data_IF_428011980133
#
_entry.id   IF_428011980133
#
_cell.length_a   1.000
_cell.length_b   1.000
_cell.length_c   1.000
_cell.angle_alpha   90.00
_cell.angle_beta   90.00
_cell.angle_gamma   90.00
#
_symmetry.space_group_name_H-M   'P 1'
#
loop_
_entity.id
_entity.type
_entity.pdbx_description
1 polymer ?
#
# COMPACT_ATOMS: atom_id res chain seq x y z
N UNK A 1 42.18 1.60 28.35
CA UNK A 1 42.55 1.35 29.78
C UNK A 1 43.64 0.19 29.77
N UNK A 2 43.55 -0.95 29.47
CA UNK A 2 44.33 -2.44 29.09
C UNK A 2 46.06 -1.78 28.62
N UNK A 3 46.35 -1.31 27.67
CA UNK A 3 47.32 -1.02 26.84
C UNK A 3 48.85 -0.80 28.36
N UNK A 4 48.31 0.53 28.64
CA UNK A 4 49.05 1.01 29.50
C UNK A 4 49.41 0.07 31.09
N UNK A 5 48.02 -0.95 31.71
CA UNK A 5 47.87 -1.98 32.77
C UNK A 5 48.79 -2.87 31.86
N UNK A 6 48.82 -3.81 30.81
CA UNK A 6 49.84 -4.57 30.43
C UNK A 6 50.92 -4.05 30.37
N UNK A 7 51.51 -3.27 29.88
CA UNK A 7 53.20 -2.57 29.89
C UNK A 7 53.72 -2.51 31.58
N UNK A 8 52.48 -1.78 32.43
CA UNK A 8 53.29 -1.96 33.83
C UNK A 8 53.18 -3.13 34.34
N UNK A 9 52.37 -4.28 34.32
CA UNK A 9 52.50 -5.84 34.99
C UNK A 9 53.83 -6.46 34.19
N UNK A 10 54.28 -6.04 32.55
CA UNK A 10 55.50 -6.60 32.03
C UNK A 10 56.29 -6.35 32.37
N UNK A 11 56.48 -4.74 33.11
CA UNK A 11 57.53 -3.96 33.47
C UNK A 11 57.69 -4.70 34.98
N UNK A 12 57.30 -4.74 35.77
CA UNK A 12 57.18 -5.46 37.06
C UNK A 12 57.84 -6.84 37.36
N UNK A 13 56.79 -7.46 36.27
CA UNK A 13 57.33 -9.11 36.85
C UNK A 13 58.61 -9.21 35.56
N UNK A 14 59.05 -9.09 34.42
CA UNK A 14 60.13 -9.14 33.64
C UNK A 14 61.32 -7.99 33.37
N UNK A 15 62.33 -7.89 34.26
CA UNK A 15 63.77 -7.14 34.25
C UNK A 15 64.13 -6.41 32.93
N UNK A 16 63.53 -7.07 31.97
CA UNK A 16 63.92 -6.18 30.59
C UNK A 16 62.66 -5.72 29.80
N UNK A 17 62.13 -4.59 29.57
CA UNK A 17 61.63 -4.15 28.01
C UNK A 17 61.91 -4.69 26.90
N UNK A 18 62.16 -6.12 26.40
CA UNK A 18 62.44 -6.79 25.29
C UNK A 18 61.61 -6.37 23.90
N UNK A 19 61.84 -5.65 22.92
CA UNK A 19 60.99 -5.13 22.10
C UNK A 19 59.93 -6.17 21.47
N UNK A 20 60.51 -7.27 21.22
CA UNK A 20 59.48 -8.57 21.28
C UNK A 20 58.27 -8.43 21.94
N UNK A 21 58.30 -8.24 23.40
CA UNK A 21 57.15 -8.10 24.20
C UNK A 21 55.83 -6.56 23.96
N UNK A 22 56.95 -5.27 23.57
CA UNK A 22 56.24 -4.34 23.46
C UNK A 22 55.39 -4.37 21.84
N UNK A 23 55.52 -4.89 20.74
CA UNK A 23 54.94 -5.59 19.83
C UNK A 23 54.15 -6.42 19.79
N UNK A 24 54.24 -7.91 20.57
CA UNK A 24 53.07 -8.61 21.02
C UNK A 24 52.17 -7.76 21.95
N UNK A 25 52.40 -7.02 22.83
CA UNK A 25 51.25 -6.51 23.64
C UNK A 25 50.68 -5.23 23.08
N UNK A 26 51.24 -4.98 21.94
CA UNK A 26 50.35 -3.57 20.95
C UNK A 26 49.44 -4.85 19.75
N UNK A 27 50.04 -5.79 19.51
CA UNK A 27 48.86 -6.44 18.95
C UNK A 27 47.72 -7.18 19.64
N UNK A 28 48.20 -7.33 20.99
CA UNK A 28 47.14 -8.08 21.77
C UNK A 28 46.11 -6.87 21.90
N UNK A 29 46.14 -5.48 22.49
CA UNK A 29 45.92 -4.71 22.41
C UNK A 29 44.48 -4.20 20.84
N UNK A 30 45.07 -4.54 20.20
CA UNK A 30 44.72 -4.15 19.00
C UNK A 30 43.57 -5.33 18.51
N UNK A 31 44.00 -6.46 19.11
CA UNK A 31 42.90 -7.70 18.81
C UNK A 31 41.72 -7.69 19.96
N UNK A 32 41.91 -6.94 21.15
CA UNK A 32 40.92 -6.86 22.11
C UNK A 32 39.75 -5.42 21.99
N UNK A 33 40.57 -4.49 21.42
CA UNK A 33 40.09 -3.36 20.93
C UNK A 33 38.68 -3.77 19.27
N UNK A 34 39.22 -4.45 18.50
CA UNK A 34 38.81 -4.78 17.43
C UNK A 34 37.68 -5.77 18.16
N UNK A 35 37.82 -6.76 18.83
CA UNK A 35 36.74 -7.53 19.23
C UNK A 35 35.71 -7.03 20.71
N UNK A 36 36.05 -5.90 21.01
CA UNK A 36 35.52 -5.19 21.66
C UNK A 36 34.41 -4.15 20.77
N UNK A 37 34.91 -3.92 19.61
CA UNK A 37 33.57 -3.26 18.92
C UNK A 37 33.60 -4.19 17.81
N UNK A 38 33.26 -5.21 17.39
CA UNK A 38 32.48 -6.61 16.98
C UNK A 38 31.53 -6.86 18.16
N UNK A 39 31.88 -7.12 19.55
CA UNK A 39 30.66 -7.00 20.39
C UNK A 39 29.62 -6.03 20.62
N UNK A 40 30.06 -4.71 20.77
CA UNK A 40 29.60 -3.77 20.76
C UNK A 40 28.64 -3.48 19.87
N UNK A 41 28.87 -3.59 18.14
CA UNK A 41 27.69 -3.44 17.84
C UNK A 41 26.97 -4.76 17.46
N UNK A 42 27.92 -5.95 17.06
CA UNK A 42 26.61 -7.50 16.75
C UNK A 42 25.80 -7.39 17.82
N UNK A 43 26.10 -7.38 19.09
CA UNK A 43 25.44 -8.41 20.86
C UNK A 43 23.60 -7.28 20.26
N UNK A 44 24.28 -6.19 20.56
CA UNK A 44 22.77 -5.08 20.23
C UNK A 44 21.69 -5.75 18.94
N UNK A 45 22.37 -6.06 17.73
CA UNK A 45 21.83 -6.69 16.46
C UNK A 45 21.02 -7.77 16.66
N UNK A 46 21.63 -8.81 17.46
CA UNK A 46 20.93 -10.01 17.74
C UNK A 46 19.84 -9.69 18.88
N UNK A 47 20.21 -9.06 19.83
CA UNK A 47 19.12 -9.06 21.04
C UNK A 47 18.46 -7.62 21.35
N UNK A 48 18.40 -6.50 19.97
CA UNK A 48 17.48 -5.32 20.38
C UNK A 48 16.12 -5.88 20.33
N UNK A 49 14.86 -5.98 21.19
CA UNK A 49 13.69 -6.23 20.85
C UNK A 49 13.03 -4.67 20.54
N UNK A 50 14.13 -3.64 20.41
CA UNK A 50 13.76 -2.39 19.93
C UNK A 50 13.52 -2.91 18.46
N UNK A 51 11.50 -1.93 18.01
CA UNK A 51 11.45 -2.32 16.34
C UNK A 51 12.64 -1.15 15.73
N UNK A 52 13.54 -1.67 15.26
CA UNK A 52 14.20 -1.58 14.45
C UNK A 52 14.83 -2.40 12.98
N UNK A 53 13.85 -2.18 12.39
CA UNK A 53 13.76 -3.21 11.25
C UNK A 53 14.38 -3.05 9.77
N UNK A 54 15.72 -1.76 10.67
CA UNK A 54 17.16 -2.42 8.88
C UNK A 54 17.99 -2.08 9.83
N UNK A 55 19.24 -3.13 9.55
CA UNK A 55 20.55 -3.27 10.16
C UNK A 55 21.48 -2.48 9.34
N UNK A 56 22.29 -1.99 9.88
CA UNK A 56 23.34 -1.21 9.10
C UNK A 56 24.30 -2.10 8.40
N UNK A 57 25.47 -1.99 7.41
CA UNK A 57 26.34 -2.62 6.55
C UNK A 57 27.23 -3.53 7.67
N UNK A 58 27.26 -2.22 8.58
CA UNK A 58 28.97 -2.20 9.88
C UNK A 58 28.45 -3.51 10.92
N UNK A 59 26.88 -3.72 10.92
CA UNK A 59 26.34 -4.77 12.20
C UNK A 59 25.91 -5.89 11.32
N UNK A 60 25.58 -6.11 9.96
CA UNK A 60 25.37 -6.87 9.22
C UNK A 60 27.10 -7.88 9.11
N UNK A 61 28.52 -6.67 8.96
CA UNK A 61 29.24 -7.50 9.37
C UNK A 61 30.11 -8.22 10.49
N UNK A 62 29.42 -7.40 11.48
CA UNK A 62 29.98 -7.27 12.83
C UNK A 62 29.15 -9.09 13.34
N UNK A 63 27.43 -8.99 12.43
CA UNK A 63 26.52 -10.36 12.93
C UNK A 63 27.56 -11.32 12.28
N UNK A 64 28.51 -11.47 11.52
CA UNK A 64 28.66 -12.24 10.26
C UNK A 64 30.36 -12.99 10.87
N UNK A 65 31.09 -12.05 11.82
CA UNK A 65 31.93 -12.20 12.58
C UNK A 65 31.57 -13.11 13.90
N UNK A 66 30.15 -12.70 14.98
CA UNK A 66 30.04 -14.04 15.88
C UNK A 66 29.46 -14.86 15.38
N UNK A 67 28.74 -14.99 13.91
CA UNK A 67 28.27 -16.59 13.39
C UNK A 67 29.32 -17.12 13.24
N UNK A 68 30.14 -17.04 12.48
CA UNK A 68 31.43 -17.30 12.06
C UNK A 68 32.26 -17.97 13.04
N UNK A 69 32.35 -17.25 14.34
CA UNK A 69 32.76 -17.77 15.59
C UNK A 69 31.99 -18.76 16.29
N UNK A 70 30.88 -18.99 16.24
CA UNK A 70 29.83 -19.48 16.53
C UNK A 70 29.47 -21.00 15.48
N UNK A 71 29.84 -20.68 14.54
CA UNK A 71 29.71 -22.09 13.17
C UNK A 71 31.54 -22.87 13.66
N UNK A 72 32.50 -21.84 13.82
CA UNK A 72 33.48 -22.59 14.15
C UNK A 72 33.46 -23.46 15.58
N UNK A 73 32.84 -23.18 16.85
CA UNK A 73 32.60 -23.82 17.37
C UNK A 73 31.85 -25.46 17.22
N UNK A 74 31.56 -25.57 16.11
CA UNK A 74 31.21 -27.01 15.81
C UNK A 74 32.14 -28.16 15.45
N UNK A 75 31.55 -29.19 15.62
CA UNK A 75 32.38 -30.12 16.08
C UNK A 75 32.44 -31.00 14.68
N UNK A 76 33.34 -31.94 14.05
CA UNK A 76 33.06 -32.23 12.31
C UNK A 76 33.08 -33.86 12.59
N UNK A 77 32.06 -34.79 12.29
CA UNK A 77 31.93 -35.85 12.72
C UNK A 77 33.29 -36.60 11.73
N UNK A 78 33.86 -37.84 11.70
CA UNK A 78 34.24 -38.51 11.13
C UNK A 78 33.83 -39.47 9.62
N UNK A 79 32.74 -38.45 9.52
CA UNK A 79 32.02 -39.22 8.27
C UNK A 79 32.51 -38.63 6.57
N UNK A 80 33.37 -37.34 6.50
CA UNK A 80 34.08 -36.92 5.68
C UNK A 80 33.53 -35.86 4.93
N UNK A 81 32.38 -35.19 5.68
CA UNK A 81 31.36 -33.57 5.35
C UNK A 81 32.07 -33.02 6.51
N UNK A 82 32.23 -31.75 5.76
CA UNK A 82 32.48 -30.55 6.88
C UNK A 82 31.27 -29.93 7.14
N UNK A 83 30.51 -29.90 8.26
CA UNK A 83 29.42 -29.50 8.56
C UNK A 83 29.57 -28.18 8.87
N UNK A 84 30.17 -27.74 9.48
CA UNK A 84 31.07 -26.34 9.64
C UNK A 84 31.01 -25.40 8.36
N UNK A 85 31.57 -25.92 7.20
CA UNK A 85 31.99 -25.51 6.08
C UNK A 85 30.64 -25.72 5.39
N UNK A 86 29.61 -26.86 4.99
CA UNK A 86 28.31 -26.44 4.80
C UNK A 86 27.06 -25.71 4.95
N UNK A 87 27.26 -25.52 6.47
CA UNK A 87 26.93 -24.23 7.43
C UNK A 87 27.37 -22.99 6.88
N UNK A 88 28.32 -23.08 6.49
CA UNK A 88 29.50 -21.39 6.70
C UNK A 88 28.53 -21.24 5.41
N UNK A 89 28.97 -21.92 4.11
CA UNK A 89 28.26 -21.47 2.06
C UNK A 89 27.26 -21.56 2.59
N UNK A 90 26.02 -21.96 3.38
CA UNK A 90 25.15 -21.84 3.64
C UNK A 90 24.32 -20.18 3.96
N UNK A 91 25.07 -20.16 4.79
CA UNK A 91 24.88 -18.69 5.18
C UNK A 91 25.92 -17.93 4.17
N UNK A 92 26.38 -18.12 3.81
CA UNK A 92 26.86 -16.62 2.19
C UNK A 92 26.09 -16.81 1.89
N UNK A 93 25.19 -17.73 1.10
CA UNK A 93 24.70 -17.83 -0.07
C UNK A 93 22.96 -17.42 -0.13
N UNK A 94 22.61 -17.43 1.48
CA UNK A 94 21.44 -16.98 2.05
C UNK A 94 21.54 -15.40 1.93
N UNK A 95 22.42 -14.71 2.71
CA UNK A 95 23.04 -13.54 2.79
C UNK A 95 23.22 -12.66 1.42
N UNK A 96 24.48 -13.51 0.56
CA UNK A 96 24.78 -13.22 -0.53
C UNK A 96 23.52 -13.03 -1.66
N UNK A 97 22.62 -14.18 -1.34
CA UNK A 97 21.42 -13.63 -2.41
C UNK A 97 20.56 -12.41 -1.75
N UNK A 98 20.36 -12.52 -0.36
CA UNK A 98 19.08 -11.49 -0.26
C UNK A 98 19.67 -9.88 -0.15
N UNK A 99 21.23 -9.63 -0.12
CA UNK A 99 21.64 -8.44 0.24
C UNK A 99 22.21 -7.86 -1.13
N UNK A 100 23.24 -8.97 -1.43
CA UNK A 100 23.94 -8.44 -3.01
C UNK A 100 25.36 -8.89 -2.76
N UNK A 101 26.05 -8.77 -3.99
CA UNK A 101 27.53 -9.09 -3.42
C UNK A 101 28.20 -8.68 -3.09
N UNK A 102 28.35 -7.04 -2.22
CA UNK A 102 28.92 -6.52 -1.36
C UNK A 102 29.06 -7.03 -0.31
N UNK A 103 27.86 -7.69 0.34
CA UNK A 103 27.76 -8.73 1.49
C UNK A 103 27.88 -9.53 1.56
N UNK A 104 27.69 -10.16 0.40
CA UNK A 104 28.06 -11.60 0.73
C UNK A 104 29.33 -11.72 0.01
N UNK A 105 30.13 -11.11 -0.24
CA UNK A 105 31.78 -11.01 -0.24
C UNK A 105 32.32 -10.88 1.15
N UNK A 106 31.85 -9.58 1.89
CA UNK A 106 32.44 -9.69 3.35
C UNK A 106 31.61 -10.79 4.24
N UNK A 107 30.93 -11.48 4.10
CA UNK A 107 30.50 -12.88 4.82
C UNK A 107 31.42 -13.95 4.08
N UNK A 108 31.44 -14.09 3.12
CA UNK A 108 32.46 -15.06 2.22
C UNK A 108 34.28 -14.96 3.20
N UNK A 109 34.38 -13.52 3.13
CA UNK A 109 35.73 -13.02 4.01
C UNK A 109 35.63 -13.71 5.04
N UNK A 110 35.16 -13.40 5.87
CA UNK A 110 35.02 -13.65 7.49
C UNK A 110 34.70 -14.72 7.80
N UNK A 111 33.81 -15.88 6.87
CA UNK A 111 34.14 -17.06 7.09
C UNK A 111 34.89 -17.88 6.86
N UNK A 112 35.81 -17.31 5.60
CA UNK A 112 36.68 -18.04 5.14
C UNK A 112 38.05 -17.65 6.42
N UNK A 113 38.21 -16.32 6.34
CA UNK A 113 39.45 -16.06 7.27
C UNK A 113 39.51 -17.07 8.91
N UNK A 114 37.91 -17.01 9.50
CA UNK A 114 38.11 -17.75 10.72
C UNK A 114 37.77 -19.09 10.64
N UNK A 115 37.54 -19.80 9.18
CA UNK A 115 38.09 -21.22 9.24
C UNK A 115 39.63 -21.25 8.73
N UNK A 116 40.20 -20.49 7.96
CA UNK A 116 41.53 -20.49 8.09
C UNK A 116 41.99 -20.70 9.17
N UNK A 117 42.00 -19.43 10.14
CA UNK A 117 42.85 -19.58 11.41
C UNK A 117 42.43 -20.68 12.49
N UNK A 118 41.46 -20.76 12.83
CA UNK A 118 40.45 -22.04 13.57
C UNK A 118 41.29 -23.76 13.54
N UNK A 119 41.64 -23.78 12.32
CA UNK A 119 41.86 -25.49 11.70
C UNK A 119 43.60 -25.24 10.96
N UNK A 120 44.25 -24.30 10.81
CA UNK A 120 45.36 -24.69 10.16
C UNK A 120 45.47 -24.78 8.66
N UNK A 121 43.91 -24.30 8.10
CA UNK A 121 43.37 -24.71 6.65
C UNK A 121 44.12 -23.95 5.90
N UNK A 122 44.87 -24.40 4.49
CA UNK A 122 45.53 -23.53 3.29
C UNK A 122 44.69 -22.13 3.18
N UNK A 123 45.60 -20.93 2.95
CA UNK A 123 44.82 -19.94 3.16
C UNK A 123 43.67 -19.97 1.88
N UNK A 124 44.01 -20.61 1.25
CA UNK A 124 43.71 -20.93 -0.20
C UNK A 124 41.72 -20.43 -0.08
N UNK A 125 41.44 -21.42 1.19
CA UNK A 125 39.87 -21.21 1.27
C UNK A 125 39.25 -20.11 1.33
N UNK A 126 40.22 -18.89 2.33
CA UNK A 126 40.00 -17.99 2.14
C UNK A 126 39.21 -17.08 1.34
N UNK A 127 40.05 -17.76 0.00
CA UNK A 127 39.87 -16.91 -1.61
C UNK A 127 38.38 -17.41 -2.14
N UNK A 128 38.06 -19.05 -1.75
CA UNK A 128 36.60 -19.83 -2.10
C UNK A 128 35.58 -19.43 -1.67
N UNK A 129 35.86 -19.30 -0.24
CA UNK A 129 34.42 -18.97 0.73
C UNK A 129 34.30 -17.12 -0.03
N UNK A 130 35.15 -16.43 -0.44
CA UNK A 130 34.94 -15.03 -0.68
C UNK A 130 34.16 -14.85 -2.15
N UNK A 131 34.59 -15.68 -3.04
CA UNK A 131 34.32 -15.87 -4.59
C UNK A 131 32.82 -16.19 -4.81
N UNK A 132 32.76 -17.31 -3.90
CA UNK A 132 31.31 -18.37 -3.41
C UNK A 132 30.37 -16.94 -3.17
N UNK A 133 31.21 -16.20 -1.59
CA UNK A 133 29.80 -14.48 -1.58
C UNK A 133 29.99 -13.83 -2.55
N UNK A 134 30.81 -12.91 -3.24
CA UNK A 134 30.87 -12.61 -4.63
C UNK A 134 29.49 -13.33 -5.67
N UNK A 135 29.54 -14.14 -5.83
CA UNK A 135 28.77 -14.79 -7.26
C UNK A 135 27.04 -15.58 -6.40
N UNK A 136 27.55 -15.56 -5.17
CA UNK A 136 25.84 -15.32 -4.55
C UNK A 136 25.14 -14.54 -4.81
N UNK A 137 25.68 -13.27 -5.16
CA UNK A 137 24.94 -11.80 -4.95
C UNK A 137 24.91 -11.24 -6.10
N UNK A 138 26.02 -11.61 -7.25
CA UNK A 138 25.82 -10.61 -8.31
C UNK A 138 24.74 -11.35 -9.70
N UNK A 139 24.11 -12.85 -9.13
CA UNK A 139 23.28 -13.17 -10.12
C UNK A 139 21.74 -13.09 -8.94
N UNK A 140 21.56 -11.91 -8.25
CA UNK A 140 20.48 -12.45 -7.43
C UNK A 140 19.29 -12.09 -7.88
N UNK A 141 19.29 -11.26 -9.16
CA UNK A 141 18.17 -10.64 -10.19
C UNK A 141 17.62 -11.66 -10.64
N UNK A 142 18.84 -12.45 -11.46
CA UNK A 142 18.24 -13.56 -12.20
C UNK A 142 17.97 -14.74 -11.73
N UNK A 143 17.45 -15.17 -10.07
CA UNK A 143 16.69 -16.24 -9.33
C UNK A 143 17.92 -17.06 -8.88
N UNK A 144 17.12 -17.77 -7.58
CA UNK A 144 17.67 -18.47 -6.88
C UNK A 144 19.09 -19.98 -7.96
N UNK A 145 18.19 -20.17 -8.98
CA UNK A 145 18.88 -21.18 -9.60
C UNK A 145 20.19 -21.11 -10.26
N UNK A 146 20.30 -19.82 -10.85
CA UNK A 146 21.98 -19.09 -11.47
C UNK A 146 22.36 -18.80 -10.88
N UNK A 147 22.18 -18.12 -8.99
CA UNK A 147 23.36 -17.49 -7.99
C UNK A 147 23.71 -18.78 -7.67
N UNK A 148 22.77 -20.09 -7.34
CA UNK A 148 23.16 -21.35 -6.82
C UNK A 148 24.39 -22.12 -7.84
N UNK A 149 23.96 -21.89 -9.59
CA UNK A 149 25.16 -22.21 -10.45
C UNK A 149 26.07 -21.68 -10.02
N UNK A 150 26.33 -20.24 -10.14
CA UNK A 150 27.45 -19.73 -10.49
C UNK A 150 28.11 -19.82 -9.18
N UNK A 151 27.62 -20.22 -7.87
CA UNK A 151 28.66 -21.03 -6.45
C UNK A 151 29.37 -22.10 -6.93
N UNK A 152 28.27 -23.27 -7.67
CA UNK A 152 29.58 -23.86 -7.84
C UNK A 152 30.04 -24.28 -8.87
N UNK A 153 29.77 -23.06 -9.80
CA UNK A 153 31.04 -23.12 -11.15
C UNK A 153 31.89 -22.58 -9.97
N UNK A 154 32.00 -21.16 -9.20
CA UNK A 154 32.93 -20.40 -9.10
C UNK A 154 33.78 -21.69 -7.98
N UNK A 155 33.23 -22.44 -7.13
CA UNK A 155 33.49 -23.05 -5.81
C UNK A 155 34.11 -24.36 -7.01
N UNK A 156 33.81 -24.73 -7.92
CA UNK A 156 35.03 -25.78 -8.81
C UNK A 156 35.83 -25.11 -9.08
N UNK A 157 35.88 -24.37 -10.16
CA UNK A 157 36.99 -23.37 -10.32
C UNK A 157 38.49 -23.44 -9.37
N UNK A 158 37.49 -22.57 -8.51
CA UNK A 158 38.52 -22.23 -7.55
C UNK A 158 39.44 -23.35 -6.88
N UNK A 159 38.34 -24.37 -6.63
CA UNK A 159 38.92 -26.21 -5.56
C UNK A 159 39.74 -26.03 -6.84
N UNK A 160 39.99 -26.17 -8.09
CA UNK A 160 40.69 -27.36 -8.94
C UNK A 160 42.58 -26.13 -9.01
N UNK A 161 42.15 -25.24 -9.03
CA UNK A 161 42.91 -23.84 -8.79
C UNK A 161 44.40 -24.35 -7.42
N UNK A 162 43.44 -25.02 -6.22
CA UNK A 162 44.49 -25.61 -4.70
C UNK A 162 45.24 -26.57 -5.43
N UNK A 163 45.00 -27.56 -6.27
CA UNK A 163 45.58 -28.41 -6.78
C UNK A 163 46.60 -29.31 -5.49
N UNK A 164 45.81 -29.22 -4.18
CA UNK A 164 46.17 -30.56 -3.10
C UNK A 164 44.97 -31.82 -3.74
N UNK A 165 45.75 -33.05 -3.56
CA UNK A 165 44.62 -34.33 -3.95
C UNK A 165 44.31 -34.70 -2.60
N UNK A 166 42.73 -34.59 -2.15
CA UNK A 166 42.14 -34.75 -1.48
C UNK A 166 41.34 -33.78 -0.54
N UNK A 167 41.79 -32.37 -1.17
CA UNK A 167 41.27 -31.49 -0.31
C UNK A 167 40.14 -31.00 -1.62
N UNK A 168 40.04 -31.00 -2.80
CA UNK A 168 39.51 -31.07 -4.00
C UNK A 168 37.83 -31.62 -3.62
N UNK A 169 38.09 -32.56 -3.16
CA UNK A 169 36.77 -33.83 -3.08
C UNK A 169 35.98 -33.47 -1.86
N UNK A 170 36.68 -32.91 -0.89
CA UNK A 170 35.79 -32.37 0.03
C UNK A 170 35.11 -31.28 0.07
N UNK A 171 35.88 -30.19 -0.39
CA UNK A 171 35.58 -28.60 -1.02
C UNK A 171 33.89 -28.97 -1.86
N UNK A 172 34.83 -29.86 -2.68
CA UNK A 172 33.61 -29.89 -3.78
C UNK A 172 32.28 -30.50 -3.16
N UNK A 173 32.34 -31.24 -2.65
CA UNK A 173 31.50 -32.06 -1.43
C UNK A 173 30.72 -31.26 -0.89
N UNK A 174 31.47 -30.16 -0.28
CA UNK A 174 30.47 -29.42 0.74
C UNK A 174 29.81 -28.33 0.15
N UNK A 175 30.01 -27.85 -0.98
CA UNK A 175 29.63 -26.70 -1.50
C UNK A 175 28.46 -27.37 -2.36
N UNK A 176 28.41 -28.64 -2.66
CA UNK A 176 27.39 -28.96 -3.09
C UNK A 176 26.01 -29.55 -2.36
N UNK A 177 26.47 -29.90 -1.44
CA UNK A 177 25.47 -29.85 -0.24
C UNK A 177 25.23 -28.74 0.29
N UNK A 178 25.83 -27.57 0.53
CA UNK A 178 25.08 -26.36 0.38
C UNK A 178 24.70 -26.14 -0.53
N UNK A 179 24.62 -25.79 -1.59
CA UNK A 179 23.88 -25.80 -2.88
C UNK A 179 22.27 -26.06 -2.69
N UNK A 180 22.64 -27.80 -2.67
CA UNK A 180 20.93 -28.51 -2.76
C UNK A 180 20.23 -27.58 -1.27
N UNK A 181 20.62 -27.50 -0.05
CA UNK A 181 20.08 -26.95 1.02
C UNK A 181 19.58 -25.78 0.74
N UNK A 182 20.62 -24.68 0.43
CA UNK A 182 20.20 -23.97 -0.43
C UNK A 182 18.81 -23.45 -0.93
N UNK A 183 18.93 -24.61 -2.75
CA UNK A 183 17.99 -24.80 -3.26
C UNK A 183 16.45 -25.41 -2.43
N UNK A 184 16.48 -26.19 -1.66
CA UNK A 184 15.35 -26.59 -0.94
C UNK A 184 14.99 -25.49 0.06
N UNK A 185 15.38 -24.50 0.56
CA UNK A 185 15.10 -23.38 1.72
C UNK A 185 14.02 -22.91 1.06
N UNK A 186 12.63 -22.64 1.64
CA UNK A 186 11.52 -22.05 0.81
C UNK A 186 11.97 -20.06 0.63
N UNK A 187 11.37 -19.95 -0.37
CA UNK A 187 11.76 -18.47 -1.23
C UNK A 187 10.65 -17.73 0.17
N UNK A 188 9.54 -17.84 1.01
CA UNK A 188 9.09 -17.09 1.67
C UNK A 188 10.38 -16.56 2.99
N UNK A 189 11.04 -17.74 3.56
CA UNK A 189 11.38 -17.71 4.51
C UNK A 189 13.05 -16.31 3.98
N UNK A 190 13.20 -16.68 2.83
CA UNK A 190 14.37 -15.64 1.97
C UNK A 190 13.61 -13.99 1.81
N UNK A 191 12.61 -13.88 1.66
CA UNK A 191 11.64 -13.03 1.51
C UNK A 191 11.58 -12.06 2.93
N UNK A 192 11.54 -12.88 4.32
CA UNK A 192 10.88 -12.46 5.43
C UNK A 192 12.56 -12.43 5.71
N UNK A 193 13.66 -12.50 5.93
CA UNK A 193 15.24 -11.92 6.08
C UNK A 193 15.60 -11.08 5.36
N UNK A 194 14.96 -10.95 3.72
CA UNK A 194 14.89 -9.68 2.78
C UNK A 194 14.65 -8.56 3.70
N UNK A 195 13.26 -8.69 4.07
CA UNK A 195 12.70 -7.13 4.86
C UNK A 195 12.97 -6.45 5.84
N UNK A 196 14.03 -7.81 6.48
CA UNK A 196 14.59 -7.50 8.14
C UNK A 196 16.00 -6.79 7.90
N UNK A 197 16.45 -6.90 6.53
CA UNK A 197 17.81 -6.53 6.26
C UNK A 197 17.92 -5.42 5.08
N UNK A 198 17.30 -5.85 3.83
CA UNK A 198 17.15 -4.73 2.97
C UNK A 198 16.14 -3.36 3.20
N UNK A 199 16.99 -2.59 3.48
CA UNK A 199 16.02 -1.14 3.62
C UNK A 199 15.67 -0.88 2.13
N UNK A 200 15.88 -0.95 1.08
CA UNK A 200 15.20 -0.78 -0.07
C UNK A 200 14.59 -1.51 -0.71
N UNK A 201 14.07 -2.73 -0.22
CA UNK A 201 12.96 -3.40 -0.58
C UNK A 201 11.49 -3.09 0.95
N UNK A 202 11.71 -2.60 2.18
CA UNK A 202 11.19 -1.69 2.83
C UNK A 202 10.52 -0.62 2.49
N UNK A 203 11.32 0.10 1.75
CA UNK A 203 10.57 1.53 1.13
C UNK A 203 10.28 1.02 0.28
N UNK A 204 9.86 -0.03 -0.73
CA UNK A 204 9.38 -0.09 -1.97
C UNK A 204 7.80 -1.17 -1.39
N UNK A 205 8.23 -1.55 -0.50
CA UNK A 205 6.69 -2.31 0.64
C UNK A 205 5.56 -1.25 1.01
N UNK A 206 6.55 -0.12 1.60
CA UNK A 206 5.65 1.16 1.93
C UNK A 206 5.22 1.98 1.25
N UNK A 207 5.80 2.09 -0.17
CA UNK A 207 5.47 2.81 -1.20
C UNK A 207 4.32 1.80 -1.55
N UNK A 208 4.29 0.81 -2.08
CA UNK A 208 3.16 0.07 -2.54
C UNK A 208 2.46 -0.10 -1.56
N UNK A 209 2.31 0.24 -0.82
CA UNK A 209 0.95 0.15 0.94
C UNK A 209 0.41 1.63 0.86
N UNK A 210 1.14 2.41 0.59
CA UNK A 210 0.63 3.70 0.50
C UNK A 210 -0.33 4.07 -0.82
N UNK A 211 0.31 3.40 -1.92
CA UNK A 211 -0.70 3.27 -3.30
C UNK A 211 -1.85 2.98 -2.94
N UNK A 212 -1.95 1.62 -2.58
CA UNK A 212 -3.11 1.14 -2.35
C UNK A 212 -3.96 2.10 -1.47
N UNK A 213 -3.68 2.32 -0.22
CA UNK A 213 -4.30 3.67 0.19
C UNK A 213 -4.61 4.44 0.28
N UNK A 214 -3.91 5.22 -0.93
CA UNK A 214 -4.56 6.35 -1.75
C UNK A 214 -5.74 5.66 -2.81
N UNK A 215 -5.61 4.77 -3.64
CA UNK A 215 -6.45 4.33 -4.79
C UNK A 215 -7.93 3.85 -4.03
N UNK A 216 -7.77 3.44 -2.81
CA UNK A 216 -8.69 3.13 -1.84
C UNK A 216 -9.69 4.41 -1.36
N UNK A 217 -9.00 5.49 -0.98
CA UNK A 217 -9.82 6.68 -0.92
C UNK A 217 -10.19 7.62 -2.24
N UNK A 218 -9.51 7.64 -3.08
CA UNK A 218 -10.01 8.04 -4.15
C UNK A 218 -11.53 7.33 -4.71
N UNK A 219 -11.14 6.00 -5.12
CA UNK A 219 -12.21 5.27 -4.99
C UNK A 219 -13.46 5.60 -3.95
N UNK A 220 -13.06 5.44 -3.33
CA UNK A 220 -14.43 6.25 -2.07
C UNK A 220 -14.81 7.59 -2.44
N UNK A 221 -13.83 8.27 -2.82
CA UNK A 221 -14.40 9.98 -3.01
C UNK A 221 -14.55 9.86 -4.54
N UNK A 222 -14.56 8.97 -5.51
CA UNK A 222 -15.41 8.71 -6.62
C UNK A 222 -16.34 8.31 -6.56
N UNK A 223 -16.59 7.27 -6.37
CA UNK A 223 -18.16 6.71 -5.73
C UNK A 223 -19.20 7.26 -5.06
N UNK A 224 -18.51 8.43 -3.76
CA UNK A 224 -18.99 9.78 -3.10
C UNK A 224 -20.02 10.89 -4.33
N UNK A 225 -18.87 11.27 -5.22
CA UNK A 225 -18.89 12.17 -5.76
C UNK A 225 -20.42 11.41 -6.84
N UNK A 226 -20.42 10.08 -7.25
CA UNK A 226 -21.22 9.81 -8.30
C UNK A 226 -22.81 9.77 -7.35
N UNK A 227 -22.75 9.10 -6.45
CA UNK A 227 -24.09 9.06 -5.59
C UNK A 227 -24.81 10.62 -5.74
N UNK A 228 -23.99 11.45 -5.23
CA UNK A 228 -24.50 12.96 -5.51
C UNK A 228 -24.91 13.42 -6.95
N UNK A 229 -23.94 13.24 -7.89
CA UNK A 229 -24.37 13.43 -8.95
C UNK A 229 -25.89 12.83 -9.62
N UNK A 230 -26.08 11.39 -9.14
CA UNK A 230 -27.49 10.77 -9.22
C UNK A 230 -28.31 11.12 -8.37
N UNK A 231 -28.12 11.57 -7.42
CA UNK A 231 -29.35 12.43 -6.45
C UNK A 231 -29.25 14.21 -7.37
N UNK A 232 -28.82 14.75 -7.53
CA UNK A 232 -29.29 15.67 -8.27
C UNK A 232 -29.92 15.36 -9.67
N UNK A 233 -29.58 14.43 -10.65
CA UNK A 233 -30.33 14.04 -11.58
C UNK A 233 -31.50 14.37 -11.47
N UNK A 234 -31.97 13.37 -10.26
CA UNK A 234 -33.67 12.79 -9.44
C UNK A 234 -33.68 13.92 -9.42
N UNK A 235 -33.57 14.94 -8.98
CA UNK A 235 -34.13 16.11 -8.33
C UNK A 235 -34.01 17.05 -9.48
N UNK A 236 -33.79 17.06 -10.47
CA UNK A 236 -34.06 17.63 -11.82
C UNK A 236 -34.95 17.04 -12.58
N UNK A 237 -35.15 15.95 -12.75
CA UNK A 237 -36.26 14.90 -13.48
C UNK A 237 -37.69 15.28 -12.61
N UNK A 238 -37.20 15.04 -11.11
CA UNK A 238 -38.85 15.43 -10.21
C UNK A 238 -39.16 16.61 -10.81
N UNK A 239 -38.50 17.87 -10.63
CA UNK A 239 -38.97 19.20 -10.91
C UNK A 239 -39.71 19.29 -12.21
N UNK A 240 -39.36 18.73 -13.26
CA UNK A 240 -39.35 18.95 -14.75
C UNK A 240 -40.86 18.85 -15.07
N UNK A 241 -40.79 17.29 -14.69
CA UNK A 241 -42.15 16.28 -14.02
C UNK A 241 -43.22 16.90 -13.49
N UNK A 242 -42.91 17.41 -12.33
CA UNK A 242 -44.50 18.35 -12.05
C UNK A 242 -44.41 19.80 -12.34
N UNK A 243 -43.73 20.50 -12.63
CA UNK A 243 -44.13 21.61 -13.56
C UNK A 243 -44.89 21.28 -14.55
N UNK A 244 -44.85 20.34 -15.64
CA UNK A 244 -45.01 19.97 -17.03
C UNK A 244 -46.44 19.48 -16.31
N UNK A 245 -47.06 19.12 -15.59
CA UNK A 245 -48.01 17.97 -15.11
C UNK A 245 -49.24 19.05 -14.67
N UNK A 246 -48.12 20.27 -13.67
CA UNK A 246 -49.20 21.24 -13.04
C UNK A 246 -49.79 22.28 -14.31
N UNK A 247 -48.45 22.69 -15.56
CA UNK A 247 -49.08 23.29 -16.31
C UNK A 247 -50.36 22.59 -16.83
N UNK A 248 -50.15 21.95 -17.96
CA UNK A 248 -51.42 20.64 -18.21
C UNK A 248 -52.61 20.28 -17.48
N UNK A 249 -52.60 20.52 -16.27
CA UNK A 249 -53.31 20.08 -15.16
C UNK A 249 -54.48 21.51 -15.28
N UNK A 250 -53.58 23.00 -15.36
CA UNK A 250 -54.43 24.22 -15.30
C UNK A 250 -55.34 24.38 -16.55
N UNK A 251 -54.22 24.28 -17.64
CA UNK A 251 -54.84 24.07 -18.98
C UNK A 251 -56.00 23.95 -19.03
N UNK A 252 -56.32 22.51 -18.73
CA UNK A 252 -57.30 21.20 -18.67
C UNK A 252 -58.72 22.11 -18.19
N UNK A 253 -57.84 22.51 -16.66
CA UNK A 253 -59.05 23.39 -15.80
C UNK A 253 -59.68 24.40 -16.35
N UNK A 254 -59.04 25.49 -16.91
CA UNK A 254 -59.29 26.63 -18.12
C UNK A 254 -60.63 25.80 -19.08
N UNK A 255 -60.37 25.13 -20.00
CA UNK A 255 -60.95 24.38 -20.81
C UNK A 255 -62.79 24.37 -20.10
N UNK A 256 -62.07 23.58 -19.26
CA UNK A 256 -63.40 22.89 -18.46
C UNK A 256 -64.35 24.39 -18.17
N UNK A 257 -63.72 25.19 -17.44
CA UNK A 257 -64.39 26.15 -16.73
C UNK A 257 -65.41 27.03 -17.70
N UNK A 258 -64.47 26.98 -19.18
CA UNK A 258 -64.87 27.94 -20.52
C UNK A 258 -66.19 26.77 -20.89
N UNK A 259 -66.03 26.07 -21.09
CA UNK A 259 -67.28 24.95 -21.49
C UNK A 259 -68.50 24.83 -20.29
N UNK A 260 -68.37 24.93 -19.11
CA UNK A 260 -69.27 25.09 -18.49
C UNK A 260 -69.86 26.57 -18.35
N UNK A 261 -69.37 27.43 -18.45
CA UNK A 261 -69.85 29.13 -18.25
C UNK A 261 -69.65 29.66 -19.39
N UNK A 262 -69.05 29.44 -20.11
CA UNK A 262 -69.18 30.28 -21.12
C UNK A 262 -69.66 29.94 -22.43
N UNK A 263 -69.93 28.69 -22.66
CA UNK A 263 -70.48 27.76 -23.66
C UNK A 263 -71.78 28.15 -24.21
N UNK A 264 -72.83 28.70 -23.51
CA UNK A 264 -73.87 29.11 -23.56
C UNK A 264 -74.18 30.77 -23.28
N UNK A 265 -73.24 31.86 -23.29
CA UNK A 265 -72.94 32.64 -22.82
C UNK A 265 -73.11 33.60 -24.32
N UNK A 266 -73.82 34.86 -24.08
CA UNK A 266 -74.07 35.32 -25.41
C UNK A 266 -72.74 36.00 -26.07
N UNK A 267 -71.72 36.40 -25.29
CA UNK A 267 -70.63 37.25 -25.20
C UNK A 267 -69.16 36.15 -25.51
N UNK A 268 -69.61 35.02 -25.34
CA UNK A 268 -68.81 33.68 -25.96
C UNK A 268 -67.72 34.93 -26.75
N UNK A 269 -67.86 34.94 -28.27
CA UNK A 269 -67.59 35.21 -29.42
C UNK A 269 -66.59 36.29 -28.87
N UNK A 270 -66.60 37.35 -28.09
CA UNK A 270 -65.68 38.36 -27.71
C UNK A 270 -64.79 38.28 -27.11
N UNK A 271 -64.83 37.15 -25.94
CA UNK A 271 -64.08 36.20 -24.99
C UNK A 271 -63.25 35.60 -25.34
N UNK A 272 -63.77 34.56 -26.28
CA UNK A 272 -62.99 33.72 -26.95
C UNK A 272 -62.15 33.80 -28.43
N UNK A 273 -62.64 34.68 -28.87
CA UNK A 273 -62.28 34.95 -30.14
C UNK A 273 -61.40 36.35 -30.06
N UNK A 274 -62.44 37.52 -29.73
CA UNK A 274 -61.79 38.74 -30.10
C UNK A 274 -60.60 38.88 -28.94
N UNK A 275 -61.04 38.61 -27.70
CA UNK A 275 -60.09 38.60 -26.76
C UNK A 275 -59.45 37.52 -25.35
N UNK A 276 -59.00 36.49 -25.86
CA UNK A 276 -58.67 35.09 -26.08
C UNK A 276 -57.11 34.75 -25.31
N UNK A 277 -56.31 36.25 -25.66
CA UNK A 277 -55.32 35.92 -24.27
C UNK A 277 -55.70 36.59 -23.19
N UNK A 278 -56.61 37.25 -23.01
CA UNK A 278 -57.23 37.98 -21.70
C UNK A 278 -57.57 37.36 -21.04
N UNK A 279 -58.74 36.92 -21.50
CA UNK A 279 -59.66 35.39 -20.80
C UNK A 279 -58.93 34.53 -20.72
N UNK A 280 -58.53 33.94 -21.47
CA UNK A 280 -57.08 32.91 -20.94
C UNK A 280 -55.94 33.55 -19.68
N UNK A 281 -55.31 34.55 -19.33
CA UNK A 281 -54.75 34.83 -18.58
C UNK A 281 -55.76 35.23 -17.27
N UNK A 282 -56.67 35.47 -17.36
CA UNK A 282 -57.49 35.78 -16.49
C UNK A 282 -58.18 34.77 -15.44
N UNK A 283 -58.25 34.01 -16.41
CA UNK A 283 -59.21 32.76 -16.08
C UNK A 283 -57.92 32.15 -15.39
N UNK A 284 -56.42 31.78 -15.84
CA UNK A 284 -55.00 31.01 -14.92
C UNK A 284 -55.16 32.02 -13.69
N UNK A 285 -54.80 33.31 -13.66
CA UNK A 285 -54.92 33.75 -12.45
C UNK A 285 -55.93 33.79 -11.25
N UNK A 286 -57.21 33.49 -11.74
CA UNK A 286 -58.44 33.03 -10.95
C UNK A 286 -58.17 32.00 -10.04
N UNK A 287 -57.79 30.78 -10.98
CA UNK A 287 -56.79 29.29 -10.83
C UNK A 287 -56.29 29.25 -9.78
N UNK A 288 -54.96 30.15 -10.32
CA UNK A 288 -54.24 30.33 -9.42
C UNK A 288 -53.76 31.03 -7.83
N UNK A 289 -55.91 31.83 -7.44
CA UNK A 289 -55.76 32.69 -6.30
C UNK A 289 -56.29 31.35 -5.54
N UNK A 290 -56.85 30.62 -6.35
CA UNK A 290 -57.54 29.62 -5.39
C UNK A 290 -56.75 28.33 -5.14
N UNK A 291 -55.76 28.29 -5.85
CA UNK A 291 -54.67 27.31 -5.12
C UNK A 291 -54.03 27.63 -3.72
N UNK A 292 -54.11 29.50 -4.06
CA UNK A 292 -53.66 30.16 -2.18
C UNK A 292 -54.41 29.91 -1.23
N UNK A 293 -55.84 30.22 -1.97
CA UNK A 293 -56.63 30.61 -0.50
C UNK A 293 -57.66 29.42 -0.55
N UNK A 294 -57.94 28.57 -1.47
CA UNK A 294 -59.06 27.66 -1.60
C UNK A 294 -60.32 27.55 -1.99
N UNK A 295 -60.93 28.72 -1.69
CA UNK A 295 -62.10 29.26 -2.01
C UNK A 295 -61.96 31.10 -2.87
N UNK A 296 -62.83 31.40 -3.61
CA UNK A 296 -63.04 32.60 -4.31
C UNK A 296 -64.37 33.09 -4.05
N UNK A 297 -64.35 34.40 -3.70
CA UNK A 297 -65.64 35.14 -3.61
C UNK A 297 -65.81 36.23 -5.07
N UNK A 298 -66.95 36.47 -5.70
CA UNK A 298 -66.91 37.45 -6.41
C UNK A 298 -65.41 38.93 -6.82
N UNK A 299 -65.48 39.18 -5.06
CA UNK A 299 -64.67 40.28 -5.34
C UNK A 299 -63.06 39.65 -5.24
N UNK A 300 -62.95 38.58 -5.37
CA UNK A 300 -61.75 37.60 -6.03
C UNK A 300 -61.16 37.88 -7.56
N UNK A 301 -62.15 38.18 -7.93
CA UNK A 301 -61.77 37.81 -9.30
C UNK A 301 -60.59 39.33 -9.72
N UNK A 302 -60.23 39.14 -11.06
CA UNK A 302 -59.14 40.36 -11.52
C UNK A 302 -60.18 41.29 -12.09
N UNK A 303 -59.99 42.76 -11.58
CA UNK A 303 -60.79 43.95 -11.92
C UNK A 303 -61.55 43.69 -13.43
N UNK A 304 -60.93 43.35 -14.61
CA UNK A 304 -61.29 43.08 -15.75
C UNK A 304 -62.03 41.94 -16.15
N UNK A 305 -61.86 40.62 -15.61
CA UNK A 305 -63.10 39.68 -15.31
C UNK A 305 -64.39 40.10 -14.48
N UNK A 306 -64.12 40.74 -13.48
CA UNK A 306 -65.46 40.84 -12.74
C UNK A 306 -66.39 42.00 -13.48
N UNK A 307 -65.89 43.18 -14.33
CA UNK A 307 -66.68 44.22 -15.24
C UNK A 307 -67.15 43.39 -16.65
N UNK A 308 -66.39 42.32 -16.81
CA UNK A 308 -66.81 42.49 -18.50
C UNK A 308 -67.18 40.61 -18.60
N UNK A 309 -67.39 39.84 -17.20
CA UNK A 309 -68.21 38.35 -17.26
C UNK A 309 -69.53 38.98 -16.97
N UNK A 310 -70.40 38.68 -17.98
CA UNK A 310 -72.32 38.90 -17.55
C UNK A 310 -72.62 37.81 -16.53
N UNK A 311 -72.07 36.93 -16.51
CA UNK A 311 -72.65 35.30 -15.82
C UNK A 311 -71.40 35.10 -14.19
N UNK A 312 -70.67 36.61 -13.67
CA UNK A 312 -69.46 36.41 -12.73
C UNK A 312 -69.87 35.48 -11.15
N UNK A 313 -70.97 35.35 -10.41
CA UNK A 313 -71.59 34.48 -9.83
C UNK A 313 -71.35 32.74 -10.13
N UNK A 314 -72.04 32.75 -11.55
CA UNK A 314 -72.06 31.30 -11.78
C UNK A 314 -70.00 30.88 -12.54
N UNK A 315 -69.63 31.92 -13.19
CA UNK A 315 -68.16 31.61 -13.03
C UNK A 315 -67.65 31.11 -12.01
N UNK A 316 -67.82 31.93 -11.11
CA UNK A 316 -67.24 31.45 -9.06
C UNK A 316 -67.76 30.00 -8.40
N UNK A 317 -69.07 29.73 -8.73
CA UNK A 317 -69.81 28.60 -8.03
C UNK A 317 -69.08 27.30 -9.10
N UNK A 318 -68.98 27.40 -10.43
CA UNK A 318 -68.49 26.31 -11.09
C UNK A 318 -66.96 26.53 -10.93
N UNK A 319 -65.97 27.28 -10.84
CA UNK A 319 -64.73 27.40 -10.75
C UNK A 319 -64.62 26.68 -9.06
N UNK A 320 -64.89 27.22 -8.31
CA UNK A 320 -65.14 26.49 -6.73
C UNK A 320 -65.37 24.78 -6.58
N UNK A 321 -66.20 24.73 -7.82
CA UNK A 321 -66.69 23.45 -7.75
C UNK A 321 -65.52 22.34 -8.80
N UNK A 322 -65.09 23.20 -9.43
CA UNK A 322 -64.12 22.47 -10.23
C UNK A 322 -62.54 22.21 -9.42
N UNK A 323 -62.27 23.00 -8.69
CA UNK A 323 -60.98 23.02 -7.65
C UNK A 323 -61.37 22.36 -6.82
N UNK A 324 -62.32 22.41 -5.90
CA UNK A 324 -62.27 21.35 -4.96
C UNK A 324 -62.44 19.61 -5.33
N UNK A 325 -62.98 19.47 -6.54
CA UNK A 325 -62.65 17.62 -7.24
C UNK A 325 -61.24 18.00 -7.64
N UNK A 326 -60.64 18.76 -8.27
CA UNK A 326 -58.98 18.83 -8.50
C UNK A 326 -58.57 18.51 -7.04
N UNK A 327 -58.47 19.21 -6.42
CA UNK A 327 -58.16 18.95 -4.90
C UNK A 327 -57.88 17.80 -4.39
N UNK A 328 -58.63 17.05 -4.37
CA UNK A 328 -59.51 15.96 -3.71
C UNK A 328 -58.35 15.03 -4.61
N UNK A 329 -58.76 15.10 -5.95
CA UNK A 329 -57.69 13.55 -7.34
C UNK A 329 -56.12 14.11 -6.75
N UNK A 330 -56.43 15.45 -6.84
CA UNK A 330 -54.38 15.39 -6.14
C UNK A 330 -53.91 14.88 -4.70
N UNK A 331 -54.40 14.86 -4.39
CA UNK A 331 -54.61 14.49 -2.41
C UNK A 331 -54.56 12.94 -3.13
N UNK A 332 -55.52 12.49 -3.72
CA UNK A 332 -55.29 10.98 -3.95
C UNK A 332 -53.85 10.52 -4.97
N UNK A 333 -53.40 11.26 -5.93
CA UNK A 333 -52.20 11.19 -6.64
C UNK A 333 -50.92 11.10 -5.80
N UNK A 334 -51.23 12.52 -4.75
CA UNK A 334 -49.92 12.42 -4.08
C UNK A 334 -49.54 10.92 -3.06
N UNK A 335 -50.83 10.40 -2.95
CA UNK A 335 -50.67 8.89 -1.77
C UNK A 335 -50.75 7.76 -2.75
N UNK A 336 -50.63 7.98 -3.91
CA UNK A 336 -50.16 6.79 -4.73
C UNK A 336 -48.75 6.36 -5.46
N UNK A 337 -48.60 7.58 -5.54
CA UNK A 337 -46.94 7.88 -5.60
C UNK A 337 -46.18 7.50 -4.70
N UNK A 338 -46.26 7.90 -3.40
CA UNK A 338 -45.70 7.40 -1.99
C UNK A 338 -45.79 6.14 -1.42
#
# INVERSE_FOLDING_TARGET
MNFIFVLFINYIFKDSIVLYNVIFTLLESIIVLASAYIFTFGVPAFFSKTKRTILSKEEMICLSLIISLFISGFYDFKTGFSIRNILAIFFILVNGFVEGADIGAAYGLTFGMISSISYGVNPAYLGVFGICGVMSGIFKEHGKALSTAAVLISGMVLAFTINEIGVMDKIFMDISAACIAFVFFPKKKLDDIAVLVNSEKVELKLQQSYIERVKDLVSKKMNSISVTMTGFSKILEKNIDNELSYKIEMDGMVENLACRVCYDCDYRNKCWKNEIYFTYSSFIETLSKMDKKGKIAVDDLPEGLERKCIKPHELIKQANYLFEIYRINDGWKKRLVN
#
